data_IF_489469465937
#
_entry.id   IF_489469465937
#
_cell.length_a   1.000
_cell.length_b   1.000
_cell.length_c   1.000
_cell.angle_alpha   90.00
_cell.angle_beta   90.00
_cell.angle_gamma   90.00
#
_symmetry.space_group_name_H-M   'P 1'
#
loop_
_entity.id
_entity.type
_entity.pdbx_description
1 polymer ?
#
# COMPACT_ATOMS: atom_id res chain seq x y z
N UNK A 1 -36.34 -7.03 -25.54
CA UNK A 1 -35.43 -5.12 -25.78
C UNK A 1 -35.03 -4.85 -24.87
N UNK A 2 -36.29 -4.90 -23.38
CA UNK A 2 -35.52 -4.14 -22.11
C UNK A 2 -34.34 -4.87 -21.08
N UNK A 3 -34.29 -6.18 -21.35
CA UNK A 3 -33.49 -7.10 -20.24
C UNK A 3 -31.63 -7.29 -20.51
N UNK A 4 -31.18 -6.18 -22.00
CA UNK A 4 -30.24 -6.20 -22.64
C UNK A 4 -29.63 -5.01 -22.05
N UNK A 5 -30.21 -4.03 -21.56
CA UNK A 5 -29.74 -2.99 -20.95
C UNK A 5 -29.82 -2.27 -19.78
N UNK A 6 -30.76 -3.29 -18.43
CA UNK A 6 -30.40 -3.63 -17.30
C UNK A 6 -28.98 -4.40 -17.11
N UNK A 7 -28.50 -5.52 -17.68
CA UNK A 7 -27.36 -6.46 -18.13
C UNK A 7 -26.09 -5.18 -18.54
N UNK A 8 -26.03 -4.11 -19.53
CA UNK A 8 -25.42 -3.32 -19.74
C UNK A 8 -24.82 -2.34 -18.30
N UNK A 9 -25.82 -1.73 -17.53
CA UNK A 9 -25.96 -0.78 -16.35
C UNK A 9 -25.26 -1.57 -15.74
N UNK A 10 -26.08 -3.15 -15.37
CA UNK A 10 -24.94 -3.36 -13.77
C UNK A 10 -23.36 -3.88 -14.14
N UNK A 11 -23.41 -4.36 -15.41
CA UNK A 11 -21.90 -4.45 -15.51
C UNK A 11 -20.99 -3.04 -15.75
N UNK A 12 -21.71 -2.17 -16.43
CA UNK A 12 -20.87 -0.57 -15.98
C UNK A 12 -20.61 -0.17 -14.90
N UNK A 13 -22.09 -0.52 -13.79
CA UNK A 13 -21.60 -0.69 -12.11
C UNK A 13 -20.38 -1.17 -11.59
N UNK A 14 -20.59 -2.20 -11.89
CA UNK A 14 -19.11 -3.42 -11.33
C UNK A 14 -18.38 -3.28 -12.07
N UNK A 15 -17.72 -2.43 -13.21
CA UNK A 15 -16.80 -2.26 -13.55
C UNK A 15 -15.64 -0.46 -13.06
N UNK A 16 -16.99 0.16 -12.84
CA UNK A 16 -16.62 1.58 -11.89
C UNK A 16 -16.38 1.40 -10.78
N UNK A 17 -17.41 0.41 -9.78
CA UNK A 17 -16.54 0.00 -8.42
C UNK A 17 -15.38 -0.54 -8.28
N UNK A 18 -14.84 -1.51 -9.69
CA UNK A 18 -13.39 -1.97 -9.99
C UNK A 18 -12.46 -0.85 -9.95
N UNK A 19 -13.00 -0.07 -10.68
CA UNK A 19 -11.94 0.95 -10.87
C UNK A 19 -11.52 2.24 -9.71
N UNK A 20 -13.05 2.19 -9.19
CA UNK A 20 -12.50 2.90 -7.43
C UNK A 20 -11.74 2.41 -6.43
N UNK A 21 -12.04 1.19 -6.75
CA UNK A 21 -11.34 0.12 -5.58
C UNK A 21 -9.88 0.22 -5.91
N UNK A 22 -9.44 0.15 -6.88
CA UNK A 22 -8.30 -0.23 -7.67
C UNK A 22 -7.39 1.36 -7.31
N UNK A 23 -8.27 2.47 -7.70
CA UNK A 23 -7.68 3.79 -7.54
C UNK A 23 -7.52 3.97 -6.01
N UNK A 24 -8.92 3.51 -4.89
CA UNK A 24 -8.36 4.10 -3.83
C UNK A 24 -6.87 3.29 -3.21
N UNK A 25 -7.12 2.04 -3.66
CA UNK A 25 -5.91 1.06 -3.36
C UNK A 25 -4.24 1.58 -3.60
N UNK A 26 -4.17 2.09 -4.93
CA UNK A 26 -3.36 3.16 -5.31
C UNK A 26 -3.03 3.83 -4.99
N UNK A 27 -4.13 5.11 -4.19
CA UNK A 27 -3.77 6.04 -4.01
C UNK A 27 -3.37 5.60 -2.24
N UNK A 28 -4.04 5.10 -1.67
CA UNK A 28 -3.09 4.18 -0.20
C UNK A 28 -2.02 3.78 -0.57
N UNK A 29 -1.15 3.45 -1.53
CA UNK A 29 0.02 2.81 -1.79
C UNK A 29 1.19 3.92 -2.03
N UNK A 30 0.45 5.51 -2.75
CA UNK A 30 1.49 6.11 -3.57
C UNK A 30 1.42 7.50 -2.17
N UNK A 31 0.47 7.54 -1.48
CA UNK A 31 0.21 8.15 -0.11
C UNK A 31 0.89 7.32 0.99
N UNK A 32 1.25 6.72 1.26
CA UNK A 32 2.39 5.57 2.23
C UNK A 32 3.10 5.32 0.68
N UNK A 33 4.09 6.26 0.70
CA UNK A 33 5.49 6.11 -0.10
C UNK A 33 6.05 4.57 0.63
N UNK A 34 6.57 3.78 -0.08
CA UNK A 34 7.79 2.76 0.27
C UNK A 34 7.62 3.05 1.67
N UNK A 35 7.44 2.52 2.50
CA UNK A 35 7.95 2.76 3.87
C UNK A 35 7.63 1.31 4.21
N UNK A 36 8.39 0.34 3.60
CA UNK A 36 8.64 -1.09 4.36
C UNK A 36 8.64 -0.78 5.91
N UNK A 37 8.56 -1.43 6.62
CA UNK A 37 8.05 -1.43 8.25
C UNK A 37 9.38 -1.02 8.71
N UNK A 38 10.49 -2.15 7.98
CA UNK A 38 12.22 -1.95 8.26
C UNK A 38 13.20 -0.59 8.11
N UNK A 39 11.83 0.15 7.35
CA UNK A 39 12.89 1.29 6.46
C UNK A 39 11.90 2.66 7.82
N UNK A 40 11.12 2.43 8.54
CA UNK A 40 10.96 2.76 9.67
C UNK A 40 11.82 2.72 10.97
N UNK A 41 12.25 1.43 11.40
CA UNK A 41 13.45 1.16 12.12
C UNK A 41 14.08 1.92 12.15
N UNK A 42 14.77 3.16 12.73
CA UNK A 42 16.33 3.33 13.26
C UNK A 42 16.62 2.89 14.43
N UNK A 43 18.10 2.25 14.22
CA UNK A 43 19.06 1.38 15.12
C UNK A 43 19.45 2.55 15.96
N UNK A 44 19.48 2.35 17.32
CA UNK A 44 20.40 3.35 18.52
C UNK A 44 21.98 2.56 18.48
N UNK A 45 22.64 3.18 18.32
CA UNK A 45 24.49 3.25 18.33
C UNK A 45 24.48 3.08 19.94
N UNK A 46 25.71 2.87 20.08
CA UNK A 46 26.61 3.11 22.04
C UNK A 46 26.37 4.33 22.38
N UNK A 47 26.22 5.11 21.43
CA UNK A 47 27.06 7.06 21.63
C UNK A 47 25.52 7.47 21.81
N UNK A 48 24.15 6.31 21.15
CA UNK A 48 22.61 7.35 21.01
C UNK A 48 22.64 7.58 19.95
N UNK A 49 23.15 7.31 18.77
CA UNK A 49 22.90 8.09 17.30
C UNK A 49 21.77 6.99 16.91
N UNK A 50 20.76 7.54 15.92
CA UNK A 50 19.97 7.12 15.04
C UNK A 50 20.65 6.35 13.86
N UNK A 51 20.74 5.18 13.35
CA UNK A 51 21.29 4.46 12.42
C UNK A 51 20.76 3.98 11.35
N UNK A 52 20.80 4.05 10.03
CA UNK A 52 19.78 3.27 9.41
C UNK A 52 20.23 2.09 8.47
N UNK A 53 21.15 1.55 9.07
CA UNK A 53 21.79 0.09 9.32
C UNK A 53 21.68 -0.46 10.10
N UNK A 54 20.88 -1.51 9.98
CA UNK A 54 21.38 -2.57 11.42
C UNK A 54 22.03 -2.95 11.34
N UNK A 55 22.89 -2.13 13.15
CA UNK A 55 23.89 -2.70 13.99
C UNK A 55 24.13 -4.16 13.85
N UNK A 56 25.45 -4.97 13.91
CA UNK A 56 26.14 -5.97 13.35
C UNK A 56 26.00 -6.65 14.54
N UNK A 57 25.29 -6.37 15.37
CA UNK A 57 24.92 -7.21 16.64
C UNK A 57 24.28 -8.65 16.96
N UNK A 58 24.22 -9.12 16.07
CA UNK A 58 23.93 -10.48 16.13
C UNK A 58 25.34 -11.07 16.41
N UNK A 59 25.49 -11.50 17.84
CA UNK A 59 26.05 -12.37 18.74
C UNK A 59 25.59 -13.08 19.15
N UNK A 60 24.87 -14.00 18.79
CA UNK A 60 24.53 -15.27 19.64
C UNK A 60 24.27 -16.74 18.59
#
# INVERSE_FOLDING_TARGET
>A
MAETWNKRERERNKRQKKQQKMEKRQERKQGKGHQDWTDMLAYVDENGNLSSKPSDHHSL
#
